data_IF_096661507629
#
_entry.id   IF_096661507629
#
_cell.length_a   1.000
_cell.length_b   1.000
_cell.length_c   1.000
_cell.angle_alpha   90.00
_cell.angle_beta   90.00
_cell.angle_gamma   90.00
#
_symmetry.space_group_name_H-M   'P 1'
#
loop_
_entity.id
_entity.type
_entity.pdbx_description
1 polymer ?
#
# COMPACT_ATOMS: atom_id res chain seq x y z
N UNK A 1 46.65 9.64 -7.24
CA UNK A 1 45.70 9.98 -6.64
C UNK A 1 44.43 10.30 -7.15
N UNK A 2 43.52 9.19 -7.03
CA UNK A 2 42.33 9.79 -8.10
C UNK A 2 41.27 9.07 -6.44
N UNK A 3 40.72 10.10 -6.01
CA UNK A 3 39.38 9.77 -5.24
C UNK A 3 38.14 10.06 -5.79
N UNK A 4 37.73 9.10 -6.15
CA UNK A 4 35.95 9.47 -6.37
C UNK A 4 35.52 9.74 -5.39
N UNK A 5 34.37 10.35 -5.59
CA UNK A 5 33.67 11.01 -4.22
C UNK A 5 32.51 9.67 -3.78
N UNK A 6 32.19 9.66 -2.69
CA UNK A 6 31.03 8.62 -2.30
C UNK A 6 29.92 9.62 -3.03
N UNK A 7 29.22 8.52 -3.48
CA UNK A 7 28.18 9.36 -4.05
C UNK A 7 26.97 9.04 -2.67
N UNK A 8 25.89 9.54 -2.75
CA UNK A 8 25.42 9.53 -0.87
C UNK A 8 24.22 8.85 -1.43
N UNK A 9 23.97 7.40 -0.88
CA UNK A 9 23.47 6.39 -1.02
C UNK A 9 22.56 6.94 0.03
N UNK A 10 21.63 7.61 -1.07
CA UNK A 10 20.17 7.72 0.04
C UNK A 10 19.94 6.50 0.28
N UNK A 11 20.02 6.70 2.13
CA UNK A 11 19.50 5.66 3.06
C UNK A 11 17.83 5.21 2.22
N UNK A 12 17.59 3.99 1.45
CA UNK A 12 16.31 3.75 1.09
C UNK A 12 15.59 3.37 2.31
N UNK A 13 14.95 3.96 2.77
CA UNK A 13 14.15 3.56 4.14
C UNK A 13 13.33 2.15 4.09
N UNK A 14 13.64 1.31 5.14
CA UNK A 14 12.58 0.06 4.67
C UNK A 14 11.42 0.29 4.46
N UNK A 15 11.03 -0.54 3.79
CA UNK A 15 9.43 -0.69 3.61
C UNK A 15 9.02 -0.65 4.62
N UNK A 16 7.75 -0.20 5.11
CA UNK A 16 6.91 0.52 6.05
C UNK A 16 5.93 -0.62 5.65
N UNK A 17 5.06 -1.07 7.11
CA UNK A 17 4.07 -2.18 7.01
C UNK A 17 2.89 -1.63 5.71
N UNK A 18 2.78 -0.67 5.81
CA UNK A 18 1.95 0.54 5.16
C UNK A 18 2.19 -0.22 3.77
N UNK A 19 3.79 0.31 3.27
CA UNK A 19 4.22 0.22 2.10
C UNK A 19 3.79 -1.18 1.01
N UNK A 20 3.55 -2.47 1.84
CA UNK A 20 3.51 -3.21 1.48
C UNK A 20 1.49 -3.30 0.74
N UNK A 21 0.71 -3.24 1.82
CA UNK A 21 -0.56 -3.01 1.75
C UNK A 21 -1.09 -2.13 0.37
N UNK A 22 -0.05 -0.71 0.51
CA UNK A 22 -0.23 -0.17 -0.71
C UNK A 22 0.27 -0.40 -2.22
N UNK A 23 0.99 -1.33 -2.35
CA UNK A 23 1.41 -2.02 -3.47
C UNK A 23 0.61 -3.68 -3.72
N UNK A 24 0.22 -3.87 -2.76
CA UNK A 24 -0.60 -5.19 -3.53
C UNK A 24 -2.39 -4.21 -3.59
N UNK A 25 -2.91 -2.98 -2.83
CA UNK A 25 -3.82 -2.65 -2.95
C UNK A 25 -3.74 -1.78 -4.70
N UNK A 26 -2.43 -1.21 -5.16
CA UNK A 26 -2.52 -0.68 -6.50
C UNK A 26 -2.47 -1.59 -7.53
N UNK A 27 -1.54 -3.20 -7.25
CA UNK A 27 -1.77 -4.05 -8.05
C UNK A 27 -3.43 -4.79 -8.30
N UNK A 28 -4.02 -4.63 -7.04
CA UNK A 28 -5.99 -5.18 -7.10
C UNK A 28 -6.90 -4.19 -7.87
N UNK A 29 -5.99 -3.06 -8.10
CA UNK A 29 -6.78 -2.13 -8.52
C UNK A 29 -6.40 -2.49 -10.42
N UNK A 30 -5.08 -2.36 -10.67
CA UNK A 30 -4.48 -2.26 -12.15
C UNK A 30 -5.53 -3.59 -12.49
N UNK A 31 -5.81 -4.93 -11.01
CA UNK A 31 -6.55 -5.96 -12.38
C UNK A 31 -7.90 -5.61 -12.33
N UNK A 32 -8.43 -5.28 -11.33
CA UNK A 32 -10.01 -4.53 -11.71
C UNK A 32 -10.12 -3.86 -12.87
N UNK A 33 -9.03 -2.67 -13.22
CA UNK A 33 -9.25 -2.12 -14.25
C UNK A 33 -9.15 -2.93 -15.76
N UNK A 34 -8.38 -4.40 -16.07
CA UNK A 34 -8.08 -5.00 -16.93
C UNK A 34 -8.99 -5.83 -16.97
N UNK A 35 -9.69 -6.12 -15.85
CA UNK A 35 -10.98 -7.21 -16.06
C UNK A 35 -12.22 -6.26 -16.51
N UNK A 36 -12.53 -4.78 -16.37
CA UNK A 36 -13.24 -3.84 -16.94
C UNK A 36 -13.36 -3.77 -17.83
N UNK A 37 -12.15 -3.89 -18.63
CA UNK A 37 -11.61 -3.80 -19.96
C UNK A 37 -12.06 -5.06 -20.65
N UNK A 38 -11.75 -6.24 -20.12
CA UNK A 38 -12.33 -7.32 -20.76
C UNK A 38 -13.41 -7.18 -20.78
N UNK A 39 -14.17 -7.04 -19.84
CA UNK A 39 -16.04 -7.16 -20.00
C UNK A 39 -16.22 -5.81 -20.70
N UNK A 40 -16.03 -4.84 -20.90
CA UNK A 40 -16.42 -4.09 -22.06
C UNK A 40 -16.03 -4.65 -23.18
N UNK A 41 -15.17 -5.24 -23.72
CA UNK A 41 -14.94 -6.21 -24.61
C UNK A 41 -15.80 -7.20 -25.20
N UNK A 42 -16.32 -7.72 -24.30
CA UNK A 42 -16.96 -8.97 -23.91
C UNK A 42 -18.99 -8.51 -24.40
N UNK A 43 -19.03 -7.37 -23.52
CA UNK A 43 -20.27 -6.69 -23.90
C UNK A 43 -20.56 -6.27 -25.14
N UNK A 44 -19.48 -6.45 -26.28
CA UNK A 44 -19.25 -5.75 -27.42
C UNK A 44 -19.31 -6.98 -28.02
N UNK A 45 -19.37 -8.32 -27.69
CA UNK A 45 -19.56 -9.31 -28.76
C UNK A 45 -20.79 -10.09 -28.38
N UNK A 46 -21.76 -9.73 -27.59
CA UNK A 46 -23.40 -10.18 -27.88
C UNK A 46 -23.71 -11.45 -26.87
N UNK A 47 -24.87 -11.28 -26.75
CA UNK A 47 -25.56 -12.30 -25.72
C UNK A 47 -25.04 -13.46 -25.01
N UNK A 48 -24.26 -14.11 -26.42
CA UNK A 48 -23.54 -15.72 -25.67
C UNK A 48 -22.60 -15.27 -24.29
N UNK A 49 -22.02 -14.23 -24.11
CA UNK A 49 -20.86 -13.52 -23.70
C UNK A 49 -21.38 -13.05 -22.50
N UNK A 50 -22.96 -13.27 -22.14
CA UNK A 50 -23.39 -12.31 -20.88
C UNK A 50 -23.27 -13.05 -19.42
N UNK A 51 -23.14 -14.30 -19.81
CA UNK A 51 -23.09 -14.73 -18.24
C UNK A 51 -21.67 -14.82 -18.01
N UNK A 52 -20.32 -15.01 -18.76
CA UNK A 52 -19.09 -14.53 -18.58
C UNK A 52 -18.79 -12.88 -18.12
N UNK A 53 -19.64 -12.03 -18.74
CA UNK A 53 -19.27 -10.66 -18.76
C UNK A 53 -20.03 -10.50 -17.36
N UNK A 54 -20.97 -10.87 -16.41
CA UNK A 54 -21.43 -11.10 -15.02
C UNK A 54 -20.33 -11.02 -14.47
N UNK A 55 -19.89 -12.59 -14.61
CA UNK A 55 -18.96 -12.84 -13.99
C UNK A 55 -17.45 -12.21 -13.75
N UNK A 56 -16.85 -11.74 -14.49
CA UNK A 56 -15.78 -10.83 -14.67
C UNK A 56 -16.03 -9.39 -14.04
N UNK A 57 -17.34 -9.17 -14.38
CA UNK A 57 -17.63 -7.78 -13.95
C UNK A 57 -17.95 -7.86 -12.77
N UNK A 58 -18.21 -9.12 -11.66
CA UNK A 58 -18.21 -8.95 -10.28
C UNK A 58 -16.75 -9.52 -9.52
N UNK A 59 -15.79 -10.40 -10.66
CA UNK A 59 -14.60 -10.30 -10.01
C UNK A 59 -13.84 -8.98 -10.00
N UNK A 60 -14.29 -8.06 -10.81
CA UNK A 60 -13.50 -6.75 -10.91
C UNK A 60 -13.76 -6.07 -9.74
N UNK A 61 -15.14 -5.78 -9.03
CA UNK A 61 -15.82 -5.24 -8.43
C UNK A 61 -15.15 -5.75 -6.64
N UNK A 62 -15.34 -7.18 -6.48
CA UNK A 62 -14.18 -7.95 -6.00
C UNK A 62 -13.13 -7.26 -4.96
N UNK A 63 -12.14 -7.20 -6.46
CA UNK A 63 -10.59 -6.73 -6.43
C UNK A 63 -10.72 -5.56 -6.21
N UNK A 64 -11.37 -4.51 -6.52
CA UNK A 64 -12.03 -3.24 -5.87
C UNK A 64 -11.89 -2.82 -4.67
N UNK A 65 -13.15 -3.53 -4.14
CA UNK A 65 -13.32 -3.90 -2.96
C UNK A 65 -12.15 -4.21 -2.03
N UNK A 66 -11.37 -5.61 -2.17
CA UNK A 66 -10.52 -5.93 -1.40
C UNK A 66 -9.10 -4.44 -1.38
N UNK A 67 -9.14 -3.89 -2.68
CA UNK A 67 -7.79 -3.12 -2.75
C UNK A 67 -8.54 -1.90 -1.70
N UNK A 68 -9.84 -1.26 -1.81
CA UNK A 68 -9.80 -0.54 -1.02
C UNK A 68 -9.63 -0.70 0.36
N UNK A 69 -10.59 -2.42 1.01
CA UNK A 69 -9.54 -2.38 2.20
C UNK A 69 -8.27 -2.72 2.75
N UNK A 70 -7.36 -3.23 1.66
CA UNK A 70 -5.86 -2.79 2.18
C UNK A 70 -5.83 -1.53 2.03
N UNK A 71 -6.08 -0.31 1.33
CA UNK A 71 -5.88 0.97 1.71
C UNK A 71 -6.05 1.34 2.86
N UNK A 72 -7.39 1.02 3.26
CA UNK A 72 -7.93 1.40 4.94
C UNK A 72 -6.82 1.17 5.83
N UNK A 73 -6.45 -0.42 6.13
CA UNK A 73 -5.95 -0.94 6.25
C UNK A 73 -4.20 -0.35 6.24
N UNK A 74 -3.44 0.17 5.22
CA UNK A 74 -2.51 0.88 4.88
C UNK A 74 -2.43 2.05 6.11
N UNK A 75 -4.01 3.04 5.70
CA UNK A 75 -3.84 4.45 6.58
C UNK A 75 -4.11 3.89 7.39
N UNK A 76 -4.77 3.53 8.41
CA UNK A 76 -4.32 2.59 9.73
C UNK A 76 -3.50 2.33 10.09
N UNK A 77 -2.32 1.70 9.56
CA UNK A 77 -1.07 1.36 10.20
C UNK A 77 -0.06 2.91 9.87
N UNK A 78 -1.02 3.93 9.48
CA UNK A 78 0.21 5.03 9.30
C UNK A 78 -0.12 5.79 10.47
N UNK A 79 -1.69 5.58 11.09
CA UNK A 79 -2.45 6.22 11.82
C UNK A 79 -1.55 5.43 13.57
N UNK A 80 -1.62 5.93 14.66
CA UNK A 80 -0.95 6.78 15.39
C UNK A 80 0.57 5.82 15.56
N UNK A 81 1.37 5.28 14.68
CA UNK A 81 2.65 5.35 15.38
C UNK A 81 3.35 6.56 15.59
N UNK A 82 2.57 7.76 14.63
CA UNK A 82 2.80 9.41 15.49
C UNK A 82 2.59 9.23 16.70
N UNK A 83 1.88 8.83 17.33
CA UNK A 83 1.09 9.34 18.70
C UNK A 83 2.58 8.70 19.72
N UNK A 84 2.72 7.35 19.11
CA UNK A 84 3.76 6.19 20.33
C UNK A 84 5.27 6.98 20.04
N UNK A 85 5.80 7.88 19.07
CA UNK A 85 7.00 8.73 19.03
C UNK A 85 7.02 9.74 19.94
N UNK A 86 5.78 10.70 20.08
CA UNK A 86 5.61 11.64 21.18
C UNK A 86 5.52 11.38 22.34
N UNK A 87 5.24 10.28 22.59
CA UNK A 87 4.92 9.56 24.12
C UNK A 87 5.56 9.12 24.32
N UNK A 88 7.06 9.20 24.38
CA UNK A 88 8.52 8.78 24.86
C UNK A 88 8.73 9.52 26.04
N UNK A 89 8.56 9.92 27.45
CA UNK A 89 8.71 10.34 28.38
C UNK A 89 10.32 10.21 28.49
N UNK A 90 11.09 11.84 28.41
CA UNK A 90 12.65 11.84 28.51
C UNK A 90 12.75 11.24 29.84
N UNK A 91 13.37 10.48 29.57
CA UNK A 91 13.76 9.11 31.38
C UNK A 91 14.54 10.67 32.12
N UNK A 92 14.63 10.14 33.62
CA UNK A 92 14.91 10.95 34.42
C UNK A 92 16.48 11.27 34.06
N UNK A 93 16.74 12.63 34.75
CA UNK A 93 18.45 13.12 34.19
C UNK A 93 18.78 12.36 35.81
N UNK A 94 19.75 11.25 36.02
CA UNK A 94 20.00 10.78 36.53
C UNK A 94 20.92 12.45 37.55
N UNK A 95 20.86 12.85 38.58
CA UNK A 95 21.22 14.09 38.99
C UNK A 95 22.34 13.01 40.14
N UNK A 96 23.72 12.33 39.32
CA UNK A 96 24.46 12.24 40.11
C UNK A 96 25.30 13.36 41.34
N UNK A 97 25.13 13.67 42.33
CA UNK A 97 26.07 14.68 43.56
C UNK A 97 26.62 13.43 44.45
N UNK A 98 27.53 12.62 44.43
CA UNK A 98 28.77 12.52 45.07
C UNK A 98 29.52 13.50 45.29
N UNK A 99 30.00 13.95 46.35
CA UNK A 99 30.76 13.02 47.32
C UNK A 99 30.31 13.99 48.68
#
# INVERSE_FOLDING_TARGET
MNHLPPTPRGRRRPPGPADGLRAHSDALRSHAERLRSVAADLGRRGSYADPLHAEVTLLAERCAVAAGGLTLAAAQLDAPRRSRRSRRPAGPALRRKDP
#
